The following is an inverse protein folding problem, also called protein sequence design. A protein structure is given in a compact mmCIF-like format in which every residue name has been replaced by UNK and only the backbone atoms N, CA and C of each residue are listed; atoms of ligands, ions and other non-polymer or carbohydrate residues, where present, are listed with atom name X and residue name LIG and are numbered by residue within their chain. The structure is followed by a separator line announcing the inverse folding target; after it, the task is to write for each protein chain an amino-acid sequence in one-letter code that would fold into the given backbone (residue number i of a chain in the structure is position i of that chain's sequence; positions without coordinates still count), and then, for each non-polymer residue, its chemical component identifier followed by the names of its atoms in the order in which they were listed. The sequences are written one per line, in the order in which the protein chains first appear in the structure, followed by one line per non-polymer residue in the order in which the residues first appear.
data_IF_892974918702
#
_entry.id   IF_892974918702
#
_cell.length_a   1.000
_cell.length_b   1.000
_cell.length_c   1.000
_cell.angle_alpha   90.00
_cell.angle_beta   90.00
_cell.angle_gamma   90.00
#
_symmetry.space_group_name_H-M   'P 1'
#
loop_
_entity.id
_entity.type
_entity.pdbx_description
1 polymer ?
#
# COMPACT_ATOMS: atom_id res chain seq x y z
N UNK A 1 -1.61 -3.40 0.18
CA UNK A 1 -1.95 -3.38 -1.41
C UNK A 1 -3.37 -4.27 -1.92
N UNK A 2 -3.84 -4.37 -0.53
CA UNK A 2 -5.62 -4.41 -0.93
C UNK A 2 -6.43 -3.21 0.05
N UNK A 3 -6.60 -2.42 0.17
CA UNK A 3 -7.35 -1.57 0.54
C UNK A 3 -8.54 -2.18 1.12
N UNK A 4 -9.09 -2.74 2.35
CA UNK A 4 -10.58 -3.13 2.69
C UNK A 4 -11.48 -1.82 2.75
N UNK A 5 -12.76 -1.92 2.64
CA UNK A 5 -13.98 -0.57 2.88
C UNK A 5 -13.77 0.27 1.58
N UNK A 6 -13.46 0.07 0.12
CA UNK A 6 -13.92 0.70 -0.80
C UNK A 6 -13.47 0.19 -1.97
N UNK A 7 -13.94 -1.18 -2.29
CA UNK A 7 -14.14 -1.83 -3.63
C UNK A 7 -13.47 -1.58 -4.85
N UNK A 8 -11.97 -0.83 -4.90
CA UNK A 8 -11.24 -0.55 -6.02
C UNK A 8 -9.85 -1.71 -6.45
N UNK A 9 -10.66 -2.86 -7.56
CA UNK A 9 -9.55 -3.90 -7.68
C UNK A 9 -8.56 -3.20 -8.15
N UNK A 10 -7.78 -4.13 -6.70
CA UNK A 10 -5.88 -4.23 -7.30
C UNK A 10 -5.60 -5.13 -8.06
N UNK A 11 -4.57 -5.77 -7.97
CA UNK A 11 -3.55 -6.73 -8.46
C UNK A 11 -4.78 -7.63 -8.91
N UNK A 12 -5.69 -7.65 -8.10
CA UNK A 12 -6.87 -9.02 -8.16
C UNK A 12 -7.92 -8.26 -8.59
N UNK A 13 -8.47 -8.74 -9.63
CA UNK A 13 -9.63 -8.42 -10.04
C UNK A 13 -11.20 -8.99 -9.85
N UNK A 14 -10.74 -9.84 -8.95
CA UNK A 14 -12.20 -10.66 -8.54
C UNK A 14 -11.26 -11.60 -6.92
N UNK A 15 -12.14 -11.69 -5.94
CA UNK A 15 -11.77 -13.09 -5.64
C UNK A 15 -12.67 -13.58 -4.39
N UNK A 16 -13.07 -14.45 -4.70
CA UNK A 16 -14.05 -15.74 -4.36
C UNK A 16 -13.98 -16.93 -3.38
N UNK A 17 -14.06 -17.41 -2.47
CA UNK A 17 -14.16 -17.97 -2.15
C UNK A 17 -15.38 -19.42 -2.40
N UNK A 18 -14.73 -20.69 -1.47
CA UNK A 18 -16.08 -22.10 -1.84
C UNK A 18 -16.87 -21.61 -0.66
N UNK A 19 -17.72 -22.11 -0.64
CA UNK A 19 -18.93 -22.30 0.33
C UNK A 19 -18.07 -22.33 1.79
N UNK A 20 -17.18 -23.39 1.95
CA UNK A 20 -16.42 -23.86 2.90
C UNK A 20 -15.49 -23.17 3.38
N UNK A 21 -15.16 -21.46 2.62
CA UNK A 21 -14.31 -20.59 2.65
C UNK A 21 -12.51 -20.96 2.89
N UNK A 22 -12.53 -22.48 2.41
CA UNK A 22 -11.27 -22.92 2.44
C UNK A 22 -10.42 -23.28 1.07
N UNK A 23 -11.05 -22.57 0.14
CA UNK A 23 -10.41 -22.28 -1.67
C UNK A 23 -10.59 -21.49 -1.78
N UNK A 24 -9.91 -20.03 -2.09
CA UNK A 24 -10.00 -19.11 -2.53
C UNK A 24 -9.70 -18.59 -4.03
N UNK A 25 -10.25 -18.02 -4.91
CA UNK A 25 -10.15 -18.17 -6.35
C UNK A 25 -9.96 -16.72 -6.99
N UNK A 26 -8.69 -16.22 -7.12
CA UNK A 26 -8.33 -15.00 -7.26
C UNK A 26 -8.40 -14.60 -8.51
N UNK A 27 -8.58 -13.97 -9.21
CA UNK A 27 -8.65 -13.46 -11.12
C UNK A 27 -8.06 -12.64 -10.86
N UNK A 28 -6.56 -12.51 -11.69
CA UNK A 28 -5.80 -11.30 -11.91
C UNK A 28 -5.60 -10.37 -12.85
N UNK A 29 -5.01 -9.26 -12.29
CA UNK A 29 -5.34 -8.09 -13.33
C UNK A 29 -4.34 -8.43 -14.45
N UNK A 30 -4.47 -8.03 -15.58
CA UNK A 30 -3.63 -8.29 -17.09
C UNK A 30 -2.89 -7.13 -17.53
N UNK A 31 -1.89 -7.41 -17.76
CA UNK A 31 -0.64 -6.23 -18.65
C UNK A 31 0.25 -5.47 -17.59
N UNK A 32 0.18 -5.70 -16.18
CA UNK A 32 1.44 -5.29 -14.63
C UNK A 32 2.20 -5.80 -14.73
N UNK A 33 3.36 -4.64 -14.65
CA UNK A 33 4.86 -4.98 -14.27
C UNK A 33 5.22 -4.72 -13.10
N UNK A 34 5.79 -5.40 -12.37
CA UNK A 34 7.15 -5.02 -11.57
C UNK A 34 7.90 -3.87 -11.91
N UNK A 35 7.89 -3.24 -11.23
CA UNK A 35 9.07 -2.17 -11.22
C UNK A 35 10.46 -2.53 -11.90
N UNK A 36 10.75 -4.06 -11.76
CA UNK A 36 11.93 -4.22 -12.20
C UNK A 36 11.80 -4.79 -13.59
N UNK A 37 10.58 -4.41 -14.28
CA UNK A 37 10.43 -4.73 -15.61
C UNK A 37 9.85 -6.42 -15.93
N UNK A 38 9.79 -6.80 -14.93
CA UNK A 38 9.16 -8.63 -14.31
C UNK A 38 7.57 -8.34 -15.20
N UNK A 39 7.02 -9.91 -15.10
CA UNK A 39 5.63 -9.67 -15.14
C UNK A 39 5.02 -9.76 -14.13
N UNK A 40 3.90 -9.39 -13.82
CA UNK A 40 3.01 -9.69 -12.87
C UNK A 40 2.08 -10.76 -13.23
N UNK A 41 2.03 -12.42 -12.89
CA UNK A 41 1.32 -12.89 -13.40
C UNK A 41 0.85 -14.08 -12.59
N UNK A 42 0.93 -15.12 -12.90
CA UNK A 42 0.36 -16.21 -11.52
C UNK A 42 1.27 -17.04 -11.02
N UNK A 43 2.91 -17.00 -11.82
CA UNK A 43 3.76 -17.77 -11.32
C UNK A 43 4.51 -16.62 -10.26
N UNK A 44 4.08 -15.09 -10.41
CA UNK A 44 4.67 -14.26 -9.57
C UNK A 44 3.98 -14.26 -8.33
N UNK A 45 3.06 -14.59 -8.29
CA UNK A 45 1.79 -14.84 -7.20
C UNK A 45 2.03 -16.58 -6.55
N UNK A 46 2.63 -17.01 -7.28
CA UNK A 46 2.65 -18.87 -6.75
C UNK A 46 4.40 -18.46 -6.06
N UNK A 47 5.60 -18.04 -6.14
CA UNK A 47 6.27 -17.31 -5.72
C UNK A 47 6.24 -16.66 -4.21
N UNK A 48 4.98 -15.71 -4.27
CA UNK A 48 4.69 -14.70 -3.31
C UNK A 48 4.50 -15.39 -1.86
N UNK A 49 3.19 -16.37 -2.55
CA UNK A 49 2.28 -17.84 -1.72
C UNK A 49 3.31 -18.84 -1.02
N UNK A 50 4.49 -19.17 -1.30
CA UNK A 50 5.67 -19.71 -1.12
C UNK A 50 6.09 -18.86 0.03
N UNK A 51 6.98 -17.55 -0.45
CA UNK A 51 7.42 -16.62 0.84
C UNK A 51 5.86 -16.66 1.91
N UNK A 52 5.29 -16.28 1.70
CA UNK A 52 4.41 -16.51 3.09
C UNK A 52 3.97 -17.94 3.77
N UNK A 53 4.33 -18.59 3.34
CA UNK A 53 4.40 -19.77 4.07
C UNK A 53 5.57 -20.54 4.67
N UNK A 54 6.11 -19.25 4.55
CA UNK A 54 7.71 -19.58 4.85
C UNK A 54 8.00 -18.23 6.18
N UNK A 55 7.23 -17.59 6.11
CA UNK A 55 6.89 -16.37 7.66
C UNK A 55 7.03 -17.06 8.68
N UNK A 56 6.55 -16.93 9.53
CA UNK A 56 6.69 -17.22 11.18
C UNK A 56 5.44 -17.20 11.48
N UNK A 57 4.41 -18.11 11.94
CA UNK A 57 3.28 -18.48 11.43
C UNK A 57 2.21 -17.67 12.76
N UNK A 58 2.83 -16.90 14.00
CA UNK A 58 2.30 -16.43 14.85
C UNK A 58 1.88 -14.79 14.25
N UNK A 59 3.15 -14.28 13.54
CA UNK A 59 3.47 -13.18 12.93
C UNK A 59 2.35 -13.23 11.74
N UNK A 60 2.05 -14.51 10.98
CA UNK A 60 2.08 -14.52 9.69
C UNK A 60 0.28 -14.23 9.69
N UNK A 61 -0.18 -13.14 8.45
CA UNK A 61 -1.61 -13.36 8.18
C UNK A 61 -2.57 -14.26 7.50
N UNK A 62 -1.47 -14.97 6.73
CA UNK A 62 -1.79 -16.26 6.19
C UNK A 62 -1.11 -17.38 6.66
N UNK A 63 -1.12 -17.43 8.19
CA UNK A 63 -0.89 -18.77 8.97
C UNK A 63 -1.91 -20.01 8.15
N UNK A 64 -2.81 -20.38 8.06
CA UNK A 64 -3.64 -21.44 7.20
C UNK A 64 -3.43 -21.69 6.39
N UNK A 65 -2.46 -20.72 5.33
CA UNK A 65 -1.99 -21.12 3.67
C UNK A 65 -1.53 -22.74 3.94
N UNK A 66 -1.98 -23.22 3.17
CA UNK A 66 -1.39 -25.06 2.64
C UNK A 66 -0.38 -24.60 1.28
N UNK A 67 -1.31 -24.10 0.50
CA UNK A 67 -0.22 -23.76 -0.82
C UNK A 67 -1.71 -22.89 -1.63
N UNK A 68 -0.58 -23.07 -3.26
CA UNK A 68 -1.24 -22.11 -3.83
C UNK A 68 -1.49 -22.79 -5.63
N UNK A 69 -2.10 -22.83 -6.41
CA UNK A 69 -1.72 -23.29 -7.44
C UNK A 69 -2.00 -22.45 -8.64
N UNK A 70 -2.13 -22.35 -9.60
CA UNK A 70 -3.09 -22.03 -11.37
C UNK A 70 -3.45 -22.39 -12.05
N UNK A 71 -4.74 -23.16 -11.55
CA UNK A 71 -5.45 -24.02 -13.28
C UNK A 71 -5.56 -23.65 -14.20
N UNK A 72 -5.16 -22.24 -14.45
CA UNK A 72 -5.17 -21.54 -15.69
C UNK A 72 -4.74 -20.11 -15.20
N UNK A 73 -4.01 -19.43 -16.91
CA UNK A 73 -3.47 -18.00 -16.83
C UNK A 73 -4.19 -17.43 -16.48
N UNK A 74 -3.71 -16.48 -15.19
CA UNK A 74 -4.49 -15.52 -14.59
C UNK A 74 -5.71 -16.01 -13.66
N UNK A 75 -5.63 -16.73 -13.23
CA UNK A 75 -6.46 -17.62 -11.82
C UNK A 75 -5.76 -18.54 -10.99
N UNK A 76 -5.33 -17.92 -9.81
CA UNK A 76 -4.84 -18.30 -8.79
C UNK A 76 -5.71 -19.14 -7.58
N UNK A 77 -5.56 -20.16 -7.52
CA UNK A 77 -6.02 -20.77 -6.07
C UNK A 77 -5.27 -21.28 -5.06
N UNK A 78 -5.93 -20.22 -3.58
CA UNK A 78 -5.40 -20.32 -2.43
C UNK A 78 -5.87 -21.66 -1.77
N UNK A 79 -5.19 -22.34 -1.44
CA UNK A 79 -5.71 -23.61 -0.48
C UNK A 79 -4.93 -23.47 1.16
N UNK A 80 -6.37 -23.77 2.13
CA UNK A 80 -6.08 -23.33 3.77
C UNK A 80 -6.33 -24.17 4.30
N UNK A 81 -5.73 -24.69 5.38
CA UNK A 81 -5.91 -25.11 6.89
C UNK A 81 -7.10 -25.09 7.18
N UNK A 82 -8.25 -25.34 7.01
CA UNK A 82 -9.63 -25.30 7.69
C UNK A 82 -10.36 -23.98 6.69
N UNK A 83 -11.58 -23.43 7.45
CA UNK A 83 -12.24 -21.68 6.76
C UNK A 83 -11.57 -20.60 7.46
N UNK A 84 -11.51 -20.25 6.54
CA UNK A 84 -11.33 -19.03 6.54
C UNK A 84 -11.98 -17.78 5.65
N UNK A 85 -13.30 -17.39 6.18
CA UNK A 85 -14.02 -16.54 5.60
C UNK A 85 -13.44 -14.81 5.32
N UNK A 86 -12.18 -14.89 6.33
CA UNK A 86 -11.49 -13.60 6.15
C UNK A 86 -10.01 -13.38 5.29
N UNK A 87 -9.89 -14.48 4.57
CA UNK A 87 -8.94 -14.32 4.19
C UNK A 87 -8.58 -13.33 2.99
N UNK A 88 -9.60 -12.76 2.49
CA UNK A 88 -9.60 -11.69 1.29
C UNK A 88 -9.16 -10.26 2.11
N UNK A 89 -9.58 -10.11 3.32
CA UNK A 89 -9.58 -8.90 4.00
C UNK A 89 -7.63 -9.24 4.49
N UNK A 90 -7.16 -10.68 4.78
CA UNK A 90 -5.67 -10.73 5.39
C UNK A 90 -4.63 -10.49 4.02
N UNK A 91 -5.22 -10.99 2.79
CA UNK A 91 -4.58 -10.77 1.37
C UNK A 91 -4.35 -8.87 1.33
N UNK A 92 -5.09 -8.10 2.14
CA UNK A 92 -4.83 -6.47 2.23
C UNK A 92 -3.59 -5.83 3.06
N UNK A 93 -3.24 -7.02 3.66
CA UNK A 93 -2.36 -6.59 5.01
C UNK A 93 -0.97 -6.09 3.65
N UNK A 94 0.13 -5.41 4.35
CA UNK A 94 0.92 -4.88 4.09
C UNK A 94 2.07 -5.80 3.70
N UNK A 95 2.14 -6.92 4.95
CA UNK A 95 3.02 -8.28 5.11
C UNK A 95 3.25 -9.07 4.45
N UNK A 96 1.83 -9.13 2.90
CA UNK A 96 1.08 -10.21 2.36
C UNK A 96 1.29 -9.15 1.06
N UNK A 97 2.16 -8.30 0.80
CA UNK A 97 2.50 -7.66 -0.42
C UNK A 97 2.93 -8.25 -1.42
N UNK A 98 2.98 -8.38 -3.04
CA UNK A 98 3.33 -9.04 -3.66
C UNK A 98 4.44 -8.35 -4.61
N UNK A 99 5.87 -8.92 -4.16
CA UNK A 99 6.97 -8.43 -4.64
C UNK A 99 7.58 -9.26 -6.08
N UNK A 100 8.33 -8.67 -6.73
CA UNK A 100 9.00 -9.27 -7.89
C UNK A 100 9.31 -10.80 -8.16
N UNK A 101 9.52 -11.69 -8.23
CA UNK A 101 10.20 -13.14 -7.80
C UNK A 101 11.76 -12.62 -7.66
N UNK A 102 12.14 -11.82 -8.77
CA UNK A 102 13.43 -11.63 -8.74
C UNK A 102 14.50 -10.92 -7.59
N UNK A 103 13.34 -10.28 -6.99
CA UNK A 103 13.52 -9.69 -5.22
C UNK A 103 13.40 -10.86 -4.13
N UNK A 104 13.37 -12.40 -4.68
CA UNK A 104 12.81 -12.84 -3.54
C UNK A 104 14.21 -13.78 -3.39
N UNK A 105 14.85 -13.90 -2.45
CA UNK A 105 15.97 -14.74 -1.99
C UNK A 105 15.52 -16.51 -1.64
N UNK A 106 16.87 -16.55 -1.31
CA UNK A 106 16.72 -18.23 -1.64
C UNK A 106 16.27 -18.52 -0.06
N UNK A 107 16.17 -17.77 0.96
CA UNK A 107 15.36 -17.82 2.34
C UNK A 107 14.06 -17.19 2.79
N UNK A 108 13.75 -16.87 1.04
CA UNK A 108 12.08 -15.54 1.29
C UNK A 108 12.61 -14.73 1.76
N UNK A 109 13.89 -14.35 1.83
CA UNK A 109 13.97 -12.73 2.36
C UNK A 109 13.81 -11.54 1.10
N UNK A 110 13.47 -10.68 1.37
CA UNK A 110 13.28 -9.61 -0.29
C UNK A 110 14.73 -8.69 -0.18
N UNK A 111 15.19 -8.72 -1.50
CA UNK A 111 16.04 -7.57 -1.63
C UNK A 111 15.98 -6.45 -1.03
N UNK A 112 16.96 -5.47 -0.01
CA UNK A 112 16.26 -4.22 0.01
C UNK A 112 16.91 -3.50 -0.83
N UNK A 113 15.84 -1.76 -1.31
CA UNK A 113 16.25 -1.39 -2.04
C UNK A 113 15.96 -1.31 -3.55
N UNK A 114 15.86 -2.87 -3.84
CA UNK A 114 15.15 -3.19 -5.40
C UNK A 114 13.84 -2.70 -5.32
N UNK A 115 13.92 -2.06 -6.80
CA UNK A 115 12.44 -1.84 -6.46
C UNK A 115 11.84 -3.26 -7.41
N UNK A 116 10.70 -3.42 -6.67
CA UNK A 116 10.27 -4.74 -6.70
C UNK A 116 8.64 -5.01 -6.32
N UNK A 117 8.05 -4.04 -6.54
CA UNK A 117 7.15 -3.52 -6.32
C UNK A 117 5.93 -3.57 -7.85
N UNK A 118 4.68 -2.95 -7.78
CA UNK A 118 3.43 -3.09 -8.79
C UNK A 118 3.03 -1.86 -8.60
N UNK A 119 3.63 -0.67 -7.77
CA UNK A 119 2.88 0.43 -6.99
C UNK A 119 3.06 1.63 -8.04
N UNK A 120 2.58 2.18 -7.69
CA UNK A 120 2.82 3.88 -8.35
C UNK A 120 3.79 4.67 -8.24
N UNK A 121 4.33 4.53 -7.24
CA UNK A 121 6.12 5.14 -6.95
C UNK A 121 6.64 3.74 -7.12
N UNK A 122 8.18 4.11 -6.74
CA UNK A 122 9.63 3.41 -6.69
C UNK A 122 9.95 3.89 -5.64
N UNK A 123 11.09 3.47 -4.75
CA UNK A 123 11.87 4.17 -4.09
C UNK A 123 12.80 4.53 -4.38
N UNK A 124 13.60 5.75 -4.86
CA UNK A 124 14.95 6.00 -5.45
C UNK A 124 15.92 5.96 -4.44
N UNK A 125 15.61 7.12 -3.40
CA UNK A 125 16.54 7.20 -2.41
C UNK A 125 15.85 6.58 -0.94
N UNK A 126 17.07 6.00 0.01
CA UNK A 126 16.81 6.04 0.94
C UNK A 126 17.94 6.43 1.80
N UNK A 127 17.83 7.20 2.81
CA UNK A 127 18.53 7.70 3.63
C UNK A 127 18.47 7.53 5.08
N UNK A 128 18.77 7.66 6.56
CA UNK A 128 18.51 7.56 7.74
C UNK A 128 17.17 8.03 8.30
N UNK A 129 17.08 9.60 7.41
CA UNK A 129 15.63 10.56 8.05
C UNK A 129 15.08 10.80 6.75
N UNK A 130 15.67 10.20 5.86
CA UNK A 130 14.89 10.68 4.48
C UNK A 130 14.46 9.58 3.69
N UNK A 131 13.38 9.39 2.58
CA UNK A 131 13.17 8.16 1.65
C UNK A 131 12.44 9.28 0.57
N UNK A 132 13.00 8.98 -0.68
CA UNK A 132 12.52 9.65 -2.18
C UNK A 132 12.11 8.53 -2.87
N UNK A 133 10.75 8.60 -3.28
CA UNK A 133 9.88 8.21 -4.05
C UNK A 133 9.56 9.00 -5.54
N UNK A 134 9.97 8.20 -6.45
CA UNK A 134 9.51 8.24 -7.71
C UNK A 134 8.24 8.30 -8.53
N UNK A 135 7.17 8.28 -9.20
CA UNK A 135 6.40 8.27 -10.20
C UNK A 135 6.71 7.36 -10.84
N UNK A 136 6.62 5.46 -10.50
CA UNK A 136 5.95 4.55 -11.88
C UNK A 136 5.68 5.08 -12.93
N UNK A 137 6.45 5.48 -13.79
CA UNK A 137 5.34 6.40 -15.13
C UNK A 137 5.04 4.70 -16.11
N UNK A 138 5.05 3.14 -15.97
CA UNK A 138 5.08 1.81 -16.05
C UNK A 138 3.80 1.55 -14.88
N UNK A 139 3.47 2.38 -14.55
CA UNK A 139 2.21 1.89 -13.48
C UNK A 139 0.73 1.49 -13.90
N UNK A 140 0.44 0.24 -13.75
CA UNK A 140 -0.82 -0.02 -14.73
C UNK A 140 -2.15 0.79 -13.99
N UNK A 141 -1.93 1.91 -13.34
CA UNK A 141 -3.07 3.09 -13.42
C UNK A 141 -4.37 3.15 -12.44
N UNK A 142 -4.88 3.75 -12.78
CA UNK A 142 -6.53 3.22 -12.12
C UNK A 142 -7.28 3.39 -12.90
N UNK A 143 -8.59 2.94 -12.45
CA UNK A 143 -10.07 3.03 -13.78
C UNK A 143 -9.84 3.54 -15.08
N UNK A 144 -9.43 4.81 -14.95
CA UNK A 144 -9.49 5.62 -15.86
C UNK A 144 -7.79 6.09 -16.45
N UNK A 145 -7.15 4.67 -16.17
CA UNK A 145 -5.58 4.75 -16.57
C UNK A 145 -4.89 5.92 -16.68
N UNK A 146 -5.24 7.26 -15.55
CA UNK A 146 -4.37 8.10 -14.88
C UNK A 146 -3.31 7.53 -13.78
N UNK A 147 -2.72 8.03 -13.81
CA UNK A 147 -1.15 7.86 -13.19
C UNK A 147 -1.69 9.10 -11.89
N UNK A 148 -0.94 8.60 -10.81
CA UNK A 148 -0.85 9.63 -10.07
C UNK A 148 -0.23 10.77 -9.67
N UNK A 149 -1.06 11.80 -9.14
CA UNK A 149 -0.65 13.11 -9.85
C UNK A 149 0.21 14.34 -9.35
N UNK A 150 1.43 13.06 -8.42
CA UNK A 150 2.74 13.41 -8.13
C UNK A 150 3.78 12.53 -8.85
N UNK A 151 5.11 13.51 -9.33
CA UNK A 151 6.13 13.02 -10.25
C UNK A 151 6.82 12.00 -8.89
N UNK A 152 7.06 13.17 -7.44
CA UNK A 152 7.66 12.57 -6.73
C UNK A 152 7.15 12.87 -4.95
N UNK A 153 7.64 11.64 -4.19
CA UNK A 153 7.12 11.85 -2.59
C UNK A 153 8.26 11.72 -1.93
N UNK A 154 9.03 12.79 -1.27
CA UNK A 154 9.73 12.92 -0.01
C UNK A 154 9.34 12.76 1.45
N UNK A 155 9.54 11.78 2.04
CA UNK A 155 9.15 10.91 3.69
C UNK A 155 10.50 11.65 4.04
N UNK A 156 10.05 12.65 5.24
CA UNK A 156 11.00 13.08 6.35
C UNK A 156 11.11 12.58 7.47
N UNK A 157 11.63 11.81 8.27
CA UNK A 157 11.47 10.81 9.37
C UNK A 157 11.86 11.58 10.38
N UNK A 158 11.21 12.64 11.04
CA UNK A 158 10.93 13.41 12.39
C UNK A 158 10.88 11.89 13.76
N UNK A 159 11.87 11.80 14.42
CA UNK A 159 11.34 11.07 15.93
C UNK A 159 10.61 11.96 17.15
N UNK A 160 10.40 13.08 16.86
CA UNK A 160 9.41 13.68 17.63
C UNK A 160 8.56 14.95 17.49
N UNK A 161 7.51 14.36 17.98
CA UNK A 161 6.01 14.87 17.83
C UNK A 161 5.87 16.60 17.38
N UNK A 162 6.79 17.32 18.57
CA UNK A 162 7.01 18.38 18.34
C UNK A 162 7.95 18.92 16.73
N UNK A 163 8.78 18.50 16.23
CA UNK A 163 9.29 18.89 15.29
C UNK A 163 8.47 18.61 14.04
N UNK A 164 7.64 17.34 14.06
CA UNK A 164 6.27 17.08 12.56
C UNK A 164 5.33 18.50 13.00
N UNK A 165 4.77 18.49 13.85
CA UNK A 165 4.26 19.75 14.20
C UNK A 165 4.99 21.31 14.16
N UNK A 166 5.84 21.83 14.09
CA UNK A 166 6.65 23.00 13.81
C UNK A 166 6.75 22.98 12.13
N UNK A 167 7.16 21.75 11.28
CA UNK A 167 7.58 21.93 10.19
C UNK A 167 6.18 21.57 9.63
N UNK A 168 4.88 21.60 9.85
CA UNK A 168 3.75 21.65 8.86
C UNK A 168 3.04 22.82 9.37
N UNK A 169 3.51 23.61 10.69
CA UNK A 169 3.53 24.98 10.49
C UNK A 169 3.99 25.73 9.59
N UNK A 170 5.52 25.65 9.93
CA UNK A 170 6.53 26.59 9.05
C UNK A 170 6.05 26.36 7.61
N UNK A 171 5.50 25.37 6.91
CA UNK A 171 5.41 24.77 5.68
C UNK A 171 6.05 24.02 4.97
N UNK A 172 7.07 23.13 5.73
CA UNK A 172 7.94 22.95 5.24
C UNK A 172 7.44 21.53 5.04
N UNK A 173 6.75 20.64 5.26
CA UNK A 173 5.89 19.68 4.82
C UNK A 173 4.53 19.87 4.54
N UNK A 174 4.09 19.05 4.31
CA UNK A 174 2.36 18.94 3.53
C UNK A 174 1.63 18.58 4.06
N UNK A 175 2.21 17.77 5.25
CA UNK A 175 1.72 16.40 5.82
C UNK A 175 2.44 16.02 7.16
N UNK A 176 1.46 16.04 7.89
CA UNK A 176 2.51 15.79 9.29
C UNK A 176 1.37 14.44 9.83
N UNK A 177 2.33 13.37 9.54
CA UNK A 177 1.63 12.19 10.55
C UNK A 177 1.78 11.83 12.26
N UNK A 178 0.85 10.78 12.69
CA UNK A 178 1.19 10.66 14.17
C UNK A 178 1.43 11.58 14.96
N UNK A 179 0.48 12.50 14.91
CA UNK A 179 0.11 13.79 15.72
C UNK A 179 -0.22 12.93 17.26
N UNK A 180 0.19 14.02 17.97
CA UNK A 180 -0.83 13.35 19.54
C UNK A 180 -1.85 13.86 18.61
N UNK A 181 -3.03 13.55 19.52
CA UNK A 181 -4.32 13.75 19.45
C UNK A 181 -5.23 15.01 19.56
N UNK A 182 -4.26 15.24 20.97
CA UNK A 182 -4.63 16.53 21.45
C UNK A 182 -4.04 18.03 20.35
N UNK A 183 -2.41 17.34 20.36
CA UNK A 183 -2.39 18.73 19.12
C UNK A 183 -2.94 18.72 18.03
N UNK A 184 -2.66 17.87 17.12
CA UNK A 184 -3.41 17.86 16.00
C UNK A 184 -5.19 18.13 16.33
N UNK A 185 -5.78 17.62 17.05
CA UNK A 185 -6.93 19.00 17.45
C UNK A 185 -6.80 20.17 17.46
N UNK A 186 -5.36 20.90 18.34
CA UNK A 186 -4.90 21.78 18.00
C UNK A 186 -5.32 23.06 17.52
N UNK A 187 -4.06 22.27 16.06
CA UNK A 187 -3.58 22.36 15.21
C UNK A 187 -4.76 22.33 13.84
N UNK A 188 -5.68 21.61 13.98
CA UNK A 188 -6.74 21.82 12.92
C UNK A 188 -7.54 22.21 13.07
N UNK A 189 -7.50 23.75 14.37
CA UNK A 189 -8.24 24.84 14.62
C UNK A 189 -7.78 25.48 12.95
N UNK A 190 -6.70 25.44 12.79
CA UNK A 190 -6.30 26.56 11.84
C UNK A 190 -7.12 26.06 10.40
N UNK A 191 -7.58 27.24 9.92
CA UNK A 191 -8.62 27.11 8.81
C UNK A 191 -7.47 26.37 7.44
N UNK A 192 -6.31 26.74 7.70
CA UNK A 192 -5.15 25.70 6.77
C UNK A 192 -4.92 24.86 6.86
N UNK A 193 -5.35 24.12 7.60
CA UNK A 193 -5.03 22.60 8.18
C UNK A 193 -6.32 21.62 8.26
N UNK A 194 -6.23 20.64 7.53
CA UNK A 194 -7.28 19.68 7.60
C UNK A 194 -6.58 18.50 8.35
N UNK A 195 -7.54 18.32 9.41
CA UNK A 195 -7.65 16.61 9.84
C UNK A 195 -7.69 15.52 9.32
N UNK A 196 -6.76 15.11 9.44
CA UNK A 196 -6.21 13.01 9.04
C UNK A 196 -6.56 11.82 9.80
N UNK A 197 -7.54 11.21 9.41
CA UNK A 197 -7.68 10.35 10.36
C UNK A 197 -7.43 9.16 9.61
N UNK A 198 -7.17 7.74 10.84
CA UNK A 198 -6.29 6.45 10.35
C UNK A 198 -7.35 5.72 11.04
N UNK A 199 -8.28 4.97 10.60
CA UNK A 199 -9.29 3.94 11.16
C UNK A 199 -9.72 4.01 12.66
N UNK A 200 -10.72 4.56 13.69
CA UNK A 200 -11.10 4.53 14.35
C UNK A 200 -12.06 6.10 14.67
N UNK A 201 -12.01 6.94 13.87
CA UNK A 201 -12.16 8.49 14.26
C UNK A 201 -11.51 9.19 14.92
N UNK A 202 -10.47 8.92 15.50
CA UNK A 202 -9.03 9.97 15.86
C UNK A 202 -8.54 10.35 15.15
N UNK A 203 -8.11 11.73 14.93
CA UNK A 203 -7.48 12.34 13.98
C UNK A 203 -6.03 12.02 14.26
N UNK A 204 -5.27 11.46 13.64
CA UNK A 204 -3.80 11.10 13.87
C UNK A 204 -2.49 11.72 13.31
N UNK A 205 -3.63 12.82 11.99
CA UNK A 205 -2.12 13.77 11.35
C UNK A 205 -3.31 14.60 11.03
N UNK A 206 -2.14 16.00 10.29
CA UNK A 206 -3.25 16.59 9.33
C UNK A 206 -2.44 17.13 8.31
N UNK A 207 -2.83 17.58 7.39
CA UNK A 207 -2.47 18.38 6.51
C UNK A 207 -2.87 19.45 5.91
N UNK A 208 -1.99 20.26 4.77
CA UNK A 208 -2.60 21.55 4.28
C UNK A 208 -3.62 21.44 3.89
N UNK A 209 -4.36 22.61 3.93
CA UNK A 209 -5.69 22.98 2.93
C UNK A 209 -5.41 23.40 2.03
N UNK A 210 -5.59 22.76 0.79
CA UNK A 210 -5.72 23.85 -0.72
C UNK A 210 -6.84 24.29 -1.50
N UNK A 211 -7.00 25.39 -1.00
CA UNK A 211 -8.39 25.77 -1.73
C UNK A 211 -8.78 25.44 -3.34
N UNK A 212 -9.98 24.38 -3.19
CA UNK A 212 -10.71 23.92 -4.71
C UNK A 212 -10.25 22.41 -4.81
N UNK A 213 -9.44 21.56 -3.61
CA UNK A 213 -9.35 19.78 -3.45
C UNK A 213 -10.06 19.53 -2.29
N UNK A 214 -10.95 18.42 -2.84
CA UNK A 214 -11.72 17.88 -1.63
C UNK A 214 -10.85 17.01 -0.90
N UNK A 215 -10.21 17.58 0.42
CA UNK A 215 -9.68 16.83 1.15
C UNK A 215 -10.19 14.98 1.56
N UNK A 216 -9.35 13.94 1.35
CA UNK A 216 -9.91 12.62 1.68
C UNK A 216 -10.23 12.53 3.14
N UNK A 217 -11.01 12.49 3.82
CA UNK A 217 -11.58 12.66 5.34
C UNK A 217 -11.06 11.40 6.06
N UNK A 218 -10.99 10.66 5.53
CA UNK A 218 -10.39 8.96 5.82
C UNK A 218 -8.54 9.22 5.03
N UNK A 219 -7.63 9.01 5.41
CA UNK A 219 -6.55 8.73 4.83
C UNK A 219 -6.31 6.91 4.48
N UNK A 220 -6.39 6.93 3.10
CA UNK A 220 -6.41 5.39 2.76
C UNK A 220 -4.97 5.43 3.00
N UNK A 221 -4.51 4.25 3.47
CA UNK A 221 -3.14 3.67 3.56
C UNK A 221 -2.56 4.10 2.33
N UNK A 222 -1.42 4.70 2.14
CA UNK A 222 -0.27 4.69 0.93
C UNK A 222 -0.29 3.78 -0.28
N UNK A 223 -1.12 2.88 0.15
CA UNK A 223 -1.86 2.26 -1.39
C UNK A 223 -3.13 2.80 -2.00
N UNK A 224 -3.60 4.07 -1.78
CA UNK A 224 -4.61 4.63 -2.35
C UNK A 224 -4.74 6.03 -2.47
N UNK A 225 -3.49 6.83 -1.71
CA UNK A 225 -3.92 8.11 -1.33
C UNK A 225 -3.52 8.99 -2.87
N UNK A 226 -4.42 9.82 -2.84
CA UNK A 226 -4.15 10.85 -4.20
C UNK A 226 -4.26 12.78 -2.82
N UNK A 227 -3.07 13.23 -3.29
CA UNK A 227 -2.97 14.44 -2.55
C UNK A 227 -2.14 15.65 -3.76
N UNK A 228 -2.82 16.44 -3.91
CA UNK A 228 -2.09 17.38 -5.14
C UNK A 228 -0.91 18.48 -4.38
N UNK A 229 -0.23 18.52 -5.34
CA UNK A 229 0.70 19.70 -5.10
C UNK A 229 0.89 19.99 -6.62
N UNK A 230 1.00 21.31 -7.48
CA UNK A 230 1.01 21.68 -8.36
C UNK A 230 2.20 22.31 -8.36
N UNK A 231 3.31 22.42 -9.22
CA UNK A 231 4.56 23.05 -9.63
C UNK A 231 4.33 24.60 -10.47
N UNK A 232 4.22 25.66 -10.29
CA UNK A 232 4.50 26.34 -11.47
C UNK A 232 5.04 26.36 -12.54
N UNK A 233 5.00 25.69 -13.49
CA UNK A 233 5.93 26.33 -14.89
C UNK A 233 5.28 27.64 -15.82
#
# INVERSE_FOLDING_TARGET
PFGGRGGSPGLATSVRSTAAASVWRIRLRGRVRFQDGARFDAAAVLANAARWQALDPPDSPAAELLGADSPKPGLVRFILDGSDPSFDAALGSSKLGIVSPRAIRDDGSIAPLEPSGTGPFELREREFDRLLLARNIEWWGTRRDLGPGFDQIEIELDASDAGRADSLLAGEVMLADELPAAEARRLGRDPLLVGLTVGGGEITGLERSVRGIESIREAPSLAGAWLTRLEPG
#
